data_IF_938776408474
#
_entry.id   IF_938776408474
#
_cell.length_a   1.000
_cell.length_b   1.000
_cell.length_c   1.000
_cell.angle_alpha   90.00
_cell.angle_beta   90.00
_cell.angle_gamma   90.00
#
_symmetry.space_group_name_H-M   'P 1'
#
loop_
_entity.id
_entity.type
_entity.pdbx_description
1 polymer ?
#
# COMPACT_ATOMS: atom_id res chain seq x y z
N UNK A 1 22.42 -5.51 18.90
CA UNK A 1 22.59 -5.48 17.91
C UNK A 1 21.39 -6.74 17.71
N UNK A 2 19.72 -6.37 17.57
CA UNK A 2 19.21 -7.20 17.21
C UNK A 2 17.65 -6.53 16.34
N UNK A 3 17.72 -5.38 16.49
CA UNK A 3 16.57 -4.01 16.18
C UNK A 3 16.17 -4.00 14.69
N UNK A 4 17.55 -4.58 13.47
CA UNK A 4 17.35 -4.30 12.58
C UNK A 4 16.66 -5.49 11.79
N UNK A 5 16.57 -6.47 12.26
CA UNK A 5 16.07 -7.90 11.38
C UNK A 5 14.12 -7.81 11.75
N UNK A 6 13.62 -7.40 13.02
CA UNK A 6 12.50 -6.79 12.95
C UNK A 6 12.22 -6.25 12.24
N UNK A 7 12.48 -5.21 11.12
CA UNK A 7 11.75 -4.36 10.73
C UNK A 7 11.57 -4.96 9.11
N UNK A 8 12.42 -6.07 8.80
CA UNK A 8 12.20 -6.23 7.38
C UNK A 8 11.47 -7.51 7.43
N UNK A 9 10.49 -7.94 8.84
CA UNK A 9 10.43 -9.08 8.95
C UNK A 9 8.37 -8.72 8.43
N UNK A 10 7.96 -7.18 9.19
CA UNK A 10 7.18 -7.19 8.51
C UNK A 10 6.59 -6.69 6.97
N UNK A 11 5.87 -8.10 6.86
CA UNK A 11 5.44 -8.00 5.40
C UNK A 11 4.46 -6.52 5.39
N UNK A 12 4.27 -5.71 3.98
CA UNK A 12 3.89 -4.65 3.88
C UNK A 12 2.52 -5.00 3.87
N UNK A 13 2.07 -4.88 5.36
CA UNK A 13 0.10 -4.56 4.90
C UNK A 13 -0.25 -4.01 4.13
N UNK A 14 -1.45 -5.00 3.61
CA UNK A 14 -1.94 -4.49 2.35
C UNK A 14 -2.56 -2.86 2.57
N UNK A 15 -2.98 -2.49 3.80
CA UNK A 15 -3.45 -1.18 4.05
C UNK A 15 -2.17 -0.01 4.22
N UNK A 16 -0.86 -0.58 4.42
CA UNK A 16 0.13 0.52 4.34
C UNK A 16 0.52 0.40 2.31
N UNK A 17 0.24 -0.77 1.66
CA UNK A 17 0.38 -0.18 0.89
C UNK A 17 -0.26 0.57 -0.40
N UNK A 18 -1.75 0.11 0.19
CA UNK A 18 -3.09 0.80 -0.46
C UNK A 18 -2.79 2.49 0.05
N UNK A 19 -2.23 2.89 1.26
CA UNK A 19 -2.25 4.33 1.76
C UNK A 19 -0.98 4.94 1.08
N UNK A 20 0.31 4.27 0.82
CA UNK A 20 1.00 4.86 0.42
C UNK A 20 0.97 5.20 -1.35
N UNK A 21 0.34 4.56 -2.09
CA UNK A 21 -0.21 4.51 -3.01
C UNK A 21 -1.25 5.33 -3.19
N UNK A 22 -2.41 5.77 -2.59
CA UNK A 22 -3.07 6.96 -2.46
C UNK A 22 -2.19 8.35 -2.15
N UNK A 23 -1.26 8.17 -1.24
CA UNK A 23 -0.33 9.69 -0.57
C UNK A 23 0.00 10.09 -2.19
N UNK A 24 0.79 9.37 -3.07
CA UNK A 24 1.66 9.94 -4.42
C UNK A 24 0.23 10.55 -5.35
N UNK A 25 -0.65 10.53 -5.11
CA UNK A 25 -1.86 11.22 -6.34
C UNK A 25 -1.79 12.40 -5.97
N UNK A 26 -1.25 13.06 -7.17
CA UNK A 26 -1.17 14.44 -7.51
C UNK A 26 -2.16 15.57 -7.92
N UNK A 27 -3.33 14.83 -7.94
CA UNK A 27 -4.40 15.15 -8.17
C UNK A 27 -5.84 14.65 -7.87
N UNK A 28 -6.98 14.79 -7.94
CA UNK A 28 -8.33 14.55 -7.52
C UNK A 28 -8.92 13.11 -8.25
N UNK A 29 -8.39 13.82 -9.50
CA UNK A 29 -9.00 12.30 -10.65
C UNK A 29 -7.48 11.75 -10.78
N UNK A 30 -6.48 11.80 -10.49
CA UNK A 30 -5.32 10.85 -9.41
C UNK A 30 -6.06 9.93 -9.14
N UNK A 31 -6.52 10.41 -7.62
CA UNK A 31 -6.66 9.54 -6.51
C UNK A 31 -7.75 9.01 -6.14
N UNK A 32 -8.98 9.47 -7.28
CA UNK A 32 -9.90 8.69 -7.86
C UNK A 32 -9.87 7.21 -8.90
N UNK A 33 -8.81 7.28 -9.48
CA UNK A 33 -8.84 6.47 -10.45
C UNK A 33 -7.46 5.59 -9.60
N UNK A 34 -7.00 5.83 -8.64
CA UNK A 34 -6.03 4.78 -8.09
C UNK A 34 -7.12 4.31 -6.74
N UNK A 35 -8.01 4.42 -5.97
CA UNK A 35 -9.15 4.08 -5.37
C UNK A 35 -9.56 3.17 -6.70
N UNK A 36 -10.16 3.21 -7.49
CA UNK A 36 -10.95 2.16 -8.61
C UNK A 36 -9.71 1.25 -8.70
N UNK A 37 -8.66 1.49 -8.42
CA UNK A 37 -7.39 -0.03 -8.76
C UNK A 37 -7.14 -0.35 -7.28
N UNK A 38 -7.43 0.04 -6.22
CA UNK A 38 -7.19 -0.94 -5.33
C UNK A 38 -8.67 -1.24 -4.86
N UNK A 39 -9.83 -0.76 -5.67
CA UNK A 39 -10.91 -1.27 -5.17
C UNK A 39 -11.13 -2.57 -6.28
N UNK A 40 -10.74 -2.85 -7.58
CA UNK A 40 -10.37 -3.55 -8.43
C UNK A 40 -9.35 -4.74 -7.86
N UNK A 41 -8.47 -4.45 -6.70
CA UNK A 41 -8.04 -6.11 -6.37
C UNK A 41 -6.07 -5.63 -6.74
N UNK A 42 -6.11 -4.52 -7.35
CA UNK A 42 -4.22 -4.06 -7.16
C UNK A 42 -3.44 -4.76 -5.83
N UNK A 43 -4.21 -4.88 -4.88
CA UNK A 43 -3.31 -5.22 -3.66
C UNK A 43 -3.36 -6.36 -3.25
N UNK A 44 -4.55 -7.27 -3.75
CA UNK A 44 -5.40 -8.60 -3.33
C UNK A 44 -4.27 -9.61 -3.16
N UNK A 45 -2.96 -9.56 -3.49
CA UNK A 45 -1.93 -10.31 -3.30
C UNK A 45 -1.29 -10.14 -2.15
N UNK A 46 -1.25 -8.99 -1.89
CA UNK A 46 -0.81 -8.38 -0.69
C UNK A 46 -1.34 -8.77 0.48
N UNK A 47 -1.20 -10.49 1.14
CA UNK A 47 -1.81 -10.93 1.89
C UNK A 47 -0.73 -10.68 3.20
N UNK A 48 -0.88 -10.06 4.36
CA UNK A 48 -0.13 -10.01 5.37
C UNK A 48 -0.44 -11.17 5.94
#
# INVERSE_FOLDING_TARGET
>A
MRFILDFLRQRPNRREAELAYLSEAVSRYDLERREREIAGGKFATLNG
#
